data_IF_405358329562
#
_entry.id   IF_405358329562
#
_cell.length_a   1.000
_cell.length_b   1.000
_cell.length_c   1.000
_cell.angle_alpha   90.00
_cell.angle_beta   90.00
_cell.angle_gamma   90.00
#
_symmetry.space_group_name_H-M   'P 1'
#
loop_
_entity.id
_entity.type
_entity.pdbx_description
1 polymer ?
#
# COMPACT_ATOMS: atom_id res chain seq x y z
N UNK A 1 9.74 -14.23 18.72
CA UNK A 1 10.06 -13.69 17.25
C UNK A 1 9.30 -12.81 17.16
N UNK A 2 10.28 -12.18 18.09
CA UNK A 2 9.67 -9.85 18.01
C UNK A 2 10.04 -9.47 16.88
N UNK A 3 8.57 -9.59 15.66
CA UNK A 3 8.73 -9.09 14.73
C UNK A 3 9.56 -7.74 14.49
N UNK A 4 10.71 -7.29 13.54
CA UNK A 4 11.44 -6.21 13.36
C UNK A 4 10.32 -5.15 12.74
N UNK A 5 10.30 -4.04 13.60
CA UNK A 5 9.45 -2.62 12.85
C UNK A 5 9.80 -2.46 11.16
N UNK A 6 11.02 -2.05 11.03
CA UNK A 6 11.52 -2.30 9.43
C UNK A 6 11.00 -3.49 8.48
N UNK A 7 10.06 -4.71 9.39
CA UNK A 7 9.67 -5.66 8.34
C UNK A 7 8.62 -5.31 8.21
N UNK A 8 8.06 -4.55 9.25
CA UNK A 8 6.60 -4.55 9.44
C UNK A 8 5.71 -3.72 8.44
N UNK A 9 6.72 -1.83 7.92
CA UNK A 9 6.24 -1.18 6.83
C UNK A 9 6.31 -2.07 5.32
N UNK A 10 7.27 -3.02 5.05
CA UNK A 10 6.97 -3.70 4.00
C UNK A 10 6.05 -4.51 3.89
N UNK A 11 5.44 -5.48 5.15
CA UNK A 11 4.47 -5.81 5.23
C UNK A 11 3.26 -5.39 4.64
N UNK A 12 3.54 -3.90 5.02
CA UNK A 12 2.10 -2.96 4.89
C UNK A 12 1.96 -2.51 3.76
N UNK A 13 3.40 -2.11 3.17
CA UNK A 13 3.11 -1.83 1.89
C UNK A 13 3.07 -2.81 0.65
N UNK A 14 3.34 -4.13 0.83
CA UNK A 14 3.33 -4.81 -0.20
C UNK A 14 1.57 -5.63 0.16
N UNK A 15 0.97 -5.41 0.86
CA UNK A 15 -0.44 -5.87 1.10
C UNK A 15 -1.01 -4.60 0.42
N UNK A 16 -0.67 -3.58 0.47
CA UNK A 16 -1.24 -2.41 -0.54
C UNK A 16 -1.23 -3.16 -2.07
N UNK A 17 0.08 -2.88 -2.09
CA UNK A 17 0.12 -3.54 -3.69
C UNK A 17 -0.76 -4.95 -3.92
N UNK A 18 -0.66 -6.11 -3.13
CA UNK A 18 -1.58 -7.01 -3.56
C UNK A 18 -2.45 -6.66 -3.65
N UNK A 19 -3.43 -5.70 -2.91
CA UNK A 19 -4.68 -5.42 -2.78
C UNK A 19 -5.08 -4.45 -4.12
N UNK A 20 -4.23 -4.00 -5.01
CA UNK A 20 -4.75 -3.04 -5.81
C UNK A 20 -4.86 -4.00 -7.29
N UNK A 21 -3.75 -4.59 -6.93
CA UNK A 21 -3.63 -5.59 -8.20
C UNK A 21 -4.43 -6.69 -8.37
N UNK A 22 -4.97 -7.03 -7.31
CA UNK A 22 -6.27 -7.83 -7.39
C UNK A 22 -7.39 -7.67 -7.45
N UNK A 23 -7.68 -5.91 -6.98
CA UNK A 23 -8.90 -5.51 -7.11
C UNK A 23 -8.75 -4.84 -8.60
N UNK A 24 -7.83 -4.26 -9.27
CA UNK A 24 -8.15 -4.19 -10.85
C UNK A 24 -7.43 -5.00 -11.53
N UNK A 25 -7.48 -6.64 -11.32
CA UNK A 25 -7.45 -7.83 -12.17
C UNK A 25 -5.90 -7.39 -13.21
N UNK A 26 -4.41 -6.85 -12.33
CA UNK A 26 -3.34 -6.92 -12.82
C UNK A 26 -1.85 -7.62 -12.07
N UNK A 27 -1.36 -8.57 -13.21
CA UNK A 27 -0.53 -9.25 -12.74
C UNK A 27 0.83 -8.13 -12.29
N UNK A 28 2.14 -8.86 -11.64
CA UNK A 28 3.13 -7.98 -11.22
C UNK A 28 3.68 -7.12 -12.40
N UNK A 29 3.84 -7.74 -13.35
CA UNK A 29 4.48 -7.65 -14.43
C UNK A 29 3.79 -5.72 -15.06
N UNK A 30 2.39 -6.31 -15.20
CA UNK A 30 1.68 -4.86 -15.37
C UNK A 30 1.15 -3.86 -14.80
N UNK A 31 1.23 -4.08 -13.07
CA UNK A 31 1.47 -3.15 -12.49
C UNK A 31 2.83 -2.51 -12.62
N UNK A 32 3.88 -3.21 -12.97
CA UNK A 32 5.24 -2.78 -12.80
C UNK A 32 5.32 -1.87 -14.09
N UNK A 33 4.69 -2.05 -15.45
CA UNK A 33 4.61 -1.48 -16.31
C UNK A 33 4.13 0.14 -16.62
N UNK A 34 3.05 0.22 -14.75
CA UNK A 34 2.32 1.58 -15.35
C UNK A 34 2.88 2.36 -15.00
N UNK A 35 2.91 3.49 -15.69
CA UNK A 35 3.30 4.67 -14.91
C UNK A 35 2.90 5.02 -13.80
N UNK A 36 3.61 5.65 -12.63
CA UNK A 36 3.51 5.71 -11.05
C UNK A 36 2.31 6.18 -10.96
N UNK A 37 2.25 7.45 -11.89
CA UNK A 37 0.88 8.80 -11.64
C UNK A 37 -0.53 7.44 -11.95
N UNK A 38 -0.32 6.59 -12.75
CA UNK A 38 -1.44 6.18 -12.84
C UNK A 38 -1.76 4.56 -11.62
N UNK A 39 -0.53 4.16 -11.16
CA UNK A 39 -0.61 3.54 -9.95
C UNK A 39 -1.01 3.92 -8.78
N UNK A 40 -0.53 5.64 -8.46
CA UNK A 40 -1.29 6.33 -8.03
C UNK A 40 -3.21 6.67 -7.73
N UNK A 41 -3.40 7.04 -8.80
CA UNK A 41 -4.71 7.39 -9.07
C UNK A 41 -5.75 5.78 -9.19
N UNK A 42 -4.81 4.47 -9.14
CA UNK A 42 -5.82 3.82 -9.40
C UNK A 42 -5.68 3.53 -7.67
N UNK A 43 -4.77 3.88 -6.74
CA UNK A 43 -4.91 3.90 -5.49
C UNK A 43 -6.04 4.81 -4.66
N UNK A 44 -5.50 6.13 -5.48
CA UNK A 44 -6.65 6.97 -5.18
C UNK A 44 -7.07 7.57 -4.24
N UNK A 45 -6.61 6.36 -2.71
CA UNK A 45 -5.73 7.24 -0.80
C UNK A 45 -4.98 7.87 -0.94
N UNK A 46 -4.96 9.18 -1.07
CA UNK A 46 -3.39 10.05 -0.44
C UNK A 46 -3.07 9.26 0.39
N UNK A 47 -3.18 8.82 1.49
CA UNK A 47 -2.80 8.48 2.69
C UNK A 47 -1.57 6.59 2.24
N UNK A 48 -2.73 6.29 1.27
CA UNK A 48 -1.65 4.95 0.45
C UNK A 48 -1.14 5.04 -0.34
N UNK A 49 -1.38 6.27 -1.32
CA UNK A 49 -0.02 7.11 -2.19
C UNK A 49 1.05 6.61 -1.69
N UNK A 50 0.97 7.68 -0.17
CA UNK A 50 2.15 8.27 0.57
C UNK A 50 2.86 6.94 1.04
N UNK A 51 2.20 6.07 2.08
CA UNK A 51 2.64 4.75 2.36
C UNK A 51 4.00 3.91 0.85
N UNK A 52 3.52 4.05 -0.26
CA UNK A 52 3.94 3.13 -1.07
C UNK A 52 5.09 3.88 -2.00
N UNK A 53 4.81 5.36 -1.93
CA UNK A 53 6.16 6.42 -2.67
C UNK A 53 7.29 7.19 -1.92
N UNK A 54 7.06 7.37 -0.61
CA UNK A 54 7.00 7.52 0.53
C UNK A 54 8.91 6.89 0.70
N UNK A 55 9.90 7.55 0.58
CA UNK A 55 10.99 7.62 0.90
C UNK A 55 12.13 7.79 2.66
N UNK A 56 11.32 8.64 2.63
CA UNK A 56 11.87 9.63 3.78
C UNK A 56 11.09 9.58 4.92
N UNK A 57 9.86 9.05 4.80
CA UNK A 57 8.51 9.06 6.43
C UNK A 57 9.04 8.28 7.14
N UNK A 58 9.15 8.03 8.07
CA UNK A 58 9.19 6.94 9.55
C UNK A 58 7.66 7.35 9.93
N UNK A 59 7.26 5.66 9.76
CA UNK A 59 6.28 5.94 10.04
C UNK A 59 6.00 4.69 11.36
N UNK A 60 5.33 5.54 12.60
CA UNK A 60 4.96 4.90 14.12
C UNK A 60 4.37 3.70 13.60
N UNK A 61 4.39 1.95 14.73
CA UNK A 61 3.86 1.29 15.03
C UNK A 61 2.16 1.16 14.77
N UNK A 62 1.89 2.40 15.20
CA UNK A 62 0.37 2.90 15.71
C UNK A 62 -0.20 3.27 14.21
N UNK A 63 0.86 4.45 13.15
CA UNK A 63 0.28 4.46 11.93
C UNK A 63 0.37 3.53 10.95
N UNK A 64 1.39 2.66 10.98
CA UNK A 64 1.28 1.19 10.08
C UNK A 64 -0.19 0.69 10.47
N UNK A 65 -0.56 0.32 11.67
CA UNK A 65 -1.80 -0.43 12.14
C UNK A 65 -3.01 0.54 11.41
N UNK A 66 -2.70 1.86 10.92
CA UNK A 66 -4.54 2.60 11.03
C UNK A 66 -4.22 2.55 9.02
N UNK A 67 -2.81 2.90 8.16
CA UNK A 67 -2.64 2.28 7.46
C UNK A 67 -2.86 0.82 7.08
N UNK A 68 -2.86 -0.01 7.89
CA UNK A 68 -3.24 -1.37 7.32
C UNK A 68 -4.83 -1.96 7.60
N UNK A 69 -5.27 -0.79 8.42
CA UNK A 69 -6.94 -1.20 8.21
C UNK A 69 -7.30 -0.06 7.53
N UNK A 70 -7.19 0.95 7.11
CA UNK A 70 -7.43 1.69 5.78
C UNK A 70 -7.29 0.58 4.08
N UNK A 71 -5.91 0.23 4.13
CA UNK A 71 -5.39 -1.18 3.43
C UNK A 71 -6.71 -2.06 3.40
N UNK A 72 -7.46 -2.07 4.15
CA UNK A 72 -8.48 -3.42 4.54
C UNK A 72 -9.99 -3.25 4.01
N UNK A 73 -10.08 -1.42 4.35
CA UNK A 73 -11.04 -1.03 4.09
C UNK A 73 -11.08 -0.24 2.56
N UNK A 74 -10.24 -0.43 1.75
CA UNK A 74 -9.81 0.59 0.53
C UNK A 74 -10.22 -0.96 -0.61
N UNK A 75 -10.96 -0.28 -1.57
CA UNK A 75 -11.52 -1.02 -2.36
C UNK A 75 -13.05 -2.02 -1.90
N UNK A 76 -13.51 -1.37 -0.75
CA UNK A 76 -14.94 -2.23 -0.20
C UNK A 76 -15.37 -0.77 0.00
N UNK A 77 -15.75 -0.18 -1.40
CA UNK A 77 -17.12 0.82 -1.19
C UNK A 77 -17.91 0.70 -0.09
N UNK A 78 -18.43 1.54 0.62
CA UNK A 78 -19.80 1.70 1.30
C UNK A 78 -20.90 1.45 0.20
#
# INVERSE_FOLDING_TARGET
KKLDPSTYRLRVKQSLFTKVRVHHDLTRDQMASKPPAEVQAMIGDPRLVELAYSQTRTYSPQELRQLMVAIRKWGKTN
#
